data_IF_102503782000
#
_entry.id   IF_102503782000
#
_cell.length_a   1.000
_cell.length_b   1.000
_cell.length_c   1.000
_cell.angle_alpha   90.00
_cell.angle_beta   90.00
_cell.angle_gamma   90.00
#
_symmetry.space_group_name_H-M   'P 1'
#
loop_
_entity.id
_entity.type
_entity.pdbx_description
1 polymer ?
#
# COMPACT_ATOMS: atom_id res chain seq x y z
N UNK A 1 -5.26 -3.00 3.53
CA UNK A 1 -4.60 -4.27 2.78
C UNK A 1 -2.88 -4.03 2.41
N UNK A 2 -2.12 -4.91 1.43
CA UNK A 2 -1.17 -4.51 0.77
C UNK A 2 -1.13 -5.73 -0.43
N UNK A 3 -0.65 -5.03 -1.37
CA UNK A 3 -0.59 -6.16 -2.77
C UNK A 3 0.72 -5.70 -3.73
N UNK A 4 1.24 -6.41 -4.36
CA UNK A 4 2.06 -5.90 -6.15
C UNK A 4 1.59 -5.51 -6.75
N UNK A 5 1.78 -3.88 -7.35
CA UNK A 5 1.34 -3.41 -8.35
C UNK A 5 1.82 -3.58 -9.59
N UNK A 6 1.32 -3.13 -10.72
CA UNK A 6 1.49 -4.38 -11.98
C UNK A 6 2.63 -2.86 -12.69
N UNK A 7 3.73 -3.74 -13.07
CA UNK A 7 4.45 -2.58 -13.03
C UNK A 7 4.48 -1.18 -14.45
N UNK A 8 3.51 -1.94 -15.59
CA UNK A 8 2.82 -0.77 -16.71
C UNK A 8 2.38 0.31 -16.09
N UNK A 9 2.12 0.41 -14.66
CA UNK A 9 1.14 1.74 -13.94
C UNK A 9 2.33 2.51 -12.90
N UNK A 10 3.13 1.97 -12.56
CA UNK A 10 4.40 2.19 -12.33
C UNK A 10 5.65 2.48 -12.43
N UNK A 11 5.45 2.95 -14.03
CA UNK A 11 6.63 2.64 -14.81
C UNK A 11 7.48 4.17 -14.08
N UNK A 12 8.39 3.81 -14.16
CA UNK A 12 9.45 5.03 -14.02
C UNK A 12 9.59 5.83 -12.74
N UNK A 13 8.03 5.62 -11.83
CA UNK A 13 7.64 6.34 -10.74
C UNK A 13 8.81 6.00 -8.85
N UNK A 14 9.27 4.51 -9.09
CA UNK A 14 10.20 4.42 -8.24
C UNK A 14 11.71 5.30 -8.53
N UNK A 15 12.28 5.14 -9.29
CA UNK A 15 13.39 5.62 -10.15
C UNK A 15 13.21 7.25 -9.95
N UNK A 16 11.91 8.43 -10.51
CA UNK A 16 11.84 9.46 -9.83
C UNK A 16 11.66 9.65 -8.47
N UNK A 17 11.40 8.62 -7.50
CA UNK A 17 11.57 9.31 -6.35
C UNK A 17 12.69 9.07 -5.82
N UNK A 18 13.61 7.80 -6.68
CA UNK A 18 15.16 7.89 -5.86
C UNK A 18 15.85 9.25 -6.01
N UNK A 19 15.43 9.81 -7.60
CA UNK A 19 15.89 11.12 -7.79
C UNK A 19 15.67 11.99 -6.75
N UNK A 20 14.13 12.23 -6.48
CA UNK A 20 13.57 13.10 -5.41
C UNK A 20 14.65 12.90 -4.13
N UNK A 21 14.96 11.71 -3.28
CA UNK A 21 15.27 11.37 -2.69
C UNK A 21 17.37 11.84 -2.63
N UNK A 22 17.53 11.83 -3.79
CA UNK A 22 19.19 12.34 -3.68
C UNK A 22 19.07 13.61 -3.92
N UNK A 23 18.51 14.48 -4.46
CA UNK A 23 17.92 16.05 -4.06
C UNK A 23 17.90 16.66 -3.05
N UNK A 24 17.32 15.96 -2.10
CA UNK A 24 16.92 16.10 -0.88
C UNK A 24 18.19 15.72 0.21
N UNK A 25 19.05 15.36 -0.38
CA UNK A 25 20.11 14.49 0.42
C UNK A 25 19.80 13.37 1.44
N UNK A 26 18.39 12.92 1.34
CA UNK A 26 17.45 11.74 1.74
C UNK A 26 18.38 10.36 1.51
N UNK A 27 18.66 9.59 3.14
CA UNK A 27 18.88 8.57 2.84
C UNK A 27 18.03 7.65 2.21
N UNK A 28 17.25 6.75 1.45
CA UNK A 28 16.53 5.57 1.87
C UNK A 28 16.23 5.01 2.61
N UNK A 29 15.13 4.86 3.57
CA UNK A 29 15.11 4.18 4.91
C UNK A 29 15.56 2.30 4.27
N UNK A 30 15.67 1.58 5.38
CA UNK A 30 15.39 0.42 5.34
C UNK A 30 14.86 -0.43 4.41
N UNK A 31 13.30 0.52 4.82
CA UNK A 31 12.08 0.28 3.88
C UNK A 31 11.93 0.35 2.19
N UNK A 32 12.99 0.93 1.56
CA UNK A 32 13.34 1.38 0.58
C UNK A 32 13.11 -0.37 -0.67
N UNK A 33 13.92 -0.89 -0.25
CA UNK A 33 14.30 -2.32 -0.34
C UNK A 33 13.39 -3.13 -0.47
N UNK A 34 12.23 -3.00 0.71
CA UNK A 34 11.21 -3.59 1.24
C UNK A 34 10.41 -3.73 -0.24
N UNK A 35 10.21 -1.94 -0.21
CA UNK A 35 9.15 -1.83 -1.27
C UNK A 35 9.17 -2.55 -2.70
N UNK A 36 10.39 -3.21 -2.99
CA UNK A 36 10.94 -3.93 -4.26
C UNK A 36 10.89 -5.30 -4.06
N UNK A 37 10.30 -6.15 -4.92
CA UNK A 37 9.66 -7.68 -5.06
C UNK A 37 10.53 -7.74 -6.32
N UNK A 38 11.27 -9.45 -5.81
CA UNK A 38 12.02 -9.72 -7.60
C UNK A 38 11.47 -10.80 -7.88
N UNK A 39 10.28 -10.85 -7.86
CA UNK A 39 9.25 -11.90 -8.95
C UNK A 39 9.23 -10.85 -10.55
N UNK A 40 9.84 -12.22 -11.23
CA UNK A 40 9.68 -11.83 -12.49
C UNK A 40 10.87 -11.27 -13.65
N UNK A 41 11.77 -10.87 -13.20
CA UNK A 41 12.74 -9.73 -14.02
C UNK A 41 12.71 -8.24 -14.18
N UNK A 42 11.37 -7.87 -13.93
CA UNK A 42 10.84 -6.69 -13.81
C UNK A 42 10.60 -6.65 -12.23
N UNK A 43 11.08 -4.90 -11.88
CA UNK A 43 10.89 -4.33 -10.85
C UNK A 43 9.60 -4.54 -10.59
N UNK A 44 8.70 -5.23 -9.77
CA UNK A 44 7.47 -4.89 -8.95
C UNK A 44 7.89 -4.88 -7.94
N UNK A 45 6.42 -3.96 -7.79
CA UNK A 45 6.73 -2.90 -6.00
C UNK A 45 5.25 -3.40 -5.25
N UNK A 46 5.69 -3.40 -4.20
CA UNK A 46 4.62 -3.73 -3.16
C UNK A 46 4.04 -2.15 -2.62
N UNK A 47 2.60 -2.46 -2.93
CA UNK A 47 2.02 -1.04 -2.35
C UNK A 47 0.79 -1.09 -1.39
N UNK A 48 0.69 -0.19 -0.30
CA UNK A 48 -0.12 -0.20 0.41
C UNK A 48 -1.37 0.28 -0.39
N UNK A 49 -2.65 -0.54 -0.06
CA UNK A 49 -3.95 -0.22 -0.80
C UNK A 49 -4.88 0.74 -0.19
N UNK A 50 -4.76 2.37 -0.99
CA UNK A 50 -5.42 3.73 -0.77
C UNK A 50 -7.26 3.36 -0.19
N UNK A 51 -7.91 2.67 -0.65
CA UNK A 51 -8.67 2.12 -0.73
C UNK A 51 -9.58 2.00 0.55
N UNK A 52 -8.66 1.62 1.34
CA UNK A 52 -9.00 2.05 2.73
C UNK A 52 -7.60 2.54 4.01
N UNK A 53 -8.00 3.70 4.36
CA UNK A 53 -6.88 4.49 4.94
C UNK A 53 -7.80 5.49 6.02
N UNK A 54 -7.01 5.32 7.31
CA UNK A 54 -7.74 6.29 8.82
C UNK A 54 -6.16 7.17 8.73
N UNK A 55 -6.17 8.45 8.14
CA UNK A 55 -4.98 8.91 8.47
C UNK A 55 -5.30 10.83 8.79
N UNK A 56 -4.01 11.02 9.22
CA UNK A 56 -4.38 12.36 10.13
C UNK A 56 -3.72 13.44 8.41
N UNK A 57 -5.06 14.61 7.85
CA UNK A 57 -4.31 15.10 6.65
C UNK A 57 -3.79 16.00 7.09
N UNK A 58 -3.20 16.19 8.00
CA UNK A 58 -2.24 17.33 8.78
C UNK A 58 -0.99 16.97 7.89
N UNK A 59 -0.89 15.46 7.97
CA UNK A 59 0.70 14.89 7.59
C UNK A 59 0.82 15.35 5.92
N UNK A 60 -0.53 15.15 4.80
CA UNK A 60 -0.34 15.67 3.34
C UNK A 60 -0.10 17.10 3.13
N UNK A 61 -0.92 17.97 4.14
CA UNK A 61 -1.08 19.42 4.17
C UNK A 61 0.40 19.88 4.24
N UNK A 62 0.95 19.72 6.05
CA UNK A 62 1.91 20.71 6.19
C UNK A 62 3.29 19.79 6.51
N UNK A 63 3.11 18.67 5.92
CA UNK A 63 4.46 18.24 6.09
C UNK A 63 5.32 18.52 4.58
N UNK A 64 6.76 19.31 4.99
CA UNK A 64 7.11 20.04 3.24
C UNK A 64 7.81 18.96 2.87
N UNK A 65 8.48 18.36 3.21
CA UNK A 65 9.28 16.38 2.21
C UNK A 65 8.25 16.45 1.40
N UNK A 66 6.47 16.44 2.03
CA UNK A 66 5.57 15.60 1.83
C UNK A 66 4.81 16.09 0.16
N UNK A 67 4.88 17.72 0.77
CA UNK A 67 4.28 18.49 0.17
C UNK A 67 5.21 19.00 -1.27
N UNK A 68 6.76 18.87 -1.26
CA UNK A 68 7.46 18.86 -2.39
C UNK A 68 7.68 17.37 -3.04
N UNK A 69 7.44 16.33 -2.72
CA UNK A 69 7.10 15.28 -3.12
C UNK A 69 5.66 15.50 -4.02
N UNK A 70 4.78 15.36 -3.44
CA UNK A 70 3.46 16.21 -4.41
C UNK A 70 3.60 16.93 -5.43
N UNK A 71 4.47 17.92 -5.11
CA UNK A 71 4.56 18.86 -6.12
C UNK A 71 5.01 18.49 -7.45
N UNK A 72 5.88 17.92 -7.22
CA UNK A 72 6.91 17.17 -8.48
C UNK A 72 6.24 15.82 -9.10
N UNK A 73 5.37 15.22 -8.47
CA UNK A 73 4.97 14.06 -9.25
C UNK A 73 3.60 14.69 -10.09
N UNK A 74 2.95 16.25 -9.58
CA UNK A 74 1.88 17.13 -10.37
C UNK A 74 2.59 17.51 -12.02
N UNK A 75 3.99 17.85 -11.26
CA UNK A 75 4.55 19.06 -12.36
C UNK A 75 4.98 17.58 -13.39
N UNK A 76 5.62 16.32 -13.28
CA UNK A 76 6.16 15.26 -14.02
C UNK A 76 5.85 14.98 -15.00
N UNK A 77 4.32 14.72 -14.81
CA UNK A 77 3.14 14.60 -15.69
C UNK A 77 2.70 13.20 -15.68
N UNK A 78 3.41 12.10 -14.87
CA UNK A 78 3.29 10.58 -14.80
C UNK A 78 2.03 10.02 -13.91
N UNK A 79 1.37 11.02 -13.71
CA UNK A 79 -0.21 10.80 -13.18
C UNK A 79 -0.96 10.39 -14.35
N UNK A 80 -0.45 11.38 -15.90
CA UNK A 80 -1.20 11.32 -16.99
C UNK A 80 -0.92 10.29 -18.19
N UNK A 81 0.40 10.23 -17.94
CA UNK A 81 1.43 9.45 -19.24
C UNK A 81 1.54 7.94 -18.87
N UNK A 82 1.62 7.90 -17.43
CA UNK A 82 1.44 6.49 -16.65
C UNK A 82 0.78 6.04 -16.13
N UNK A 83 -0.14 6.35 -15.74
CA UNK A 83 -1.34 6.19 -14.40
C UNK A 83 -1.04 5.79 -13.77
N UNK A 84 0.19 6.41 -13.29
CA UNK A 84 0.40 6.40 -11.58
C UNK A 84 -0.81 6.31 -10.24
N UNK A 85 -1.00 5.95 -10.01
CA UNK A 85 -2.20 5.58 -8.60
C UNK A 85 -1.67 6.64 -7.68
N UNK A 86 -2.91 6.63 -6.66
CA UNK A 86 -2.55 7.34 -5.31
C UNK A 86 -1.99 6.40 -4.24
N UNK A 87 -2.06 4.78 -4.44
CA UNK A 87 -1.33 4.43 -3.62
C UNK A 87 -0.23 3.76 -4.03
N UNK A 88 0.54 3.48 -4.86
CA UNK A 88 2.05 3.70 -5.10
C UNK A 88 2.26 4.75 -4.65
N UNK A 89 1.82 6.37 -4.98
CA UNK A 89 2.41 7.79 -4.33
C UNK A 89 2.55 7.54 -3.00
N UNK A 90 1.39 7.43 -2.47
CA UNK A 90 1.24 7.21 -1.10
C UNK A 90 2.22 6.26 -0.49
N UNK A 91 2.55 5.07 -1.08
CA UNK A 91 3.51 3.66 -0.47
C UNK A 91 4.74 4.57 -0.39
N UNK A 92 5.00 5.73 -1.09
CA UNK A 92 6.60 5.84 -1.25
C UNK A 92 6.55 6.97 0.21
N UNK A 93 5.72 7.70 -0.37
CA UNK A 93 5.61 8.54 0.88
C UNK A 93 5.54 7.77 2.65
N UNK A 94 4.80 7.44 2.57
CA UNK A 94 3.91 6.37 3.82
C UNK A 94 5.90 5.54 4.56
N UNK A 95 6.31 5.11 3.46
CA UNK A 95 7.36 4.12 3.84
C UNK A 95 8.91 5.16 3.77
N UNK A 96 8.79 6.12 2.87
CA UNK A 96 10.43 7.32 3.01
C UNK A 96 10.28 8.18 3.64
N UNK A 97 9.14 8.81 3.99
CA UNK A 97 9.41 10.15 4.84
C UNK A 97 8.54 10.17 5.63
N UNK A 98 8.24 9.27 6.28
CA UNK A 98 7.53 9.41 7.85
C UNK A 98 8.19 8.38 8.60
N UNK A 99 8.53 8.53 10.11
CA UNK A 99 8.66 7.53 10.47
C UNK A 99 7.94 6.37 11.10
N UNK A 100 8.35 5.00 11.05
CA UNK A 100 7.42 3.61 10.80
C UNK A 100 6.32 3.23 11.81
N UNK A 101 6.68 4.33 13.06
CA UNK A 101 5.90 4.12 14.40
C UNK A 101 4.84 5.43 13.93
N UNK A 102 4.43 6.03 12.84
CA UNK A 102 3.51 6.50 12.46
C UNK A 102 2.67 6.13 11.20
N UNK A 103 2.94 5.03 10.96
CA UNK A 103 2.12 4.23 10.25
C UNK A 103 1.67 2.72 10.88
N UNK A 104 0.21 2.35 10.98
CA UNK A 104 0.16 1.28 11.85
C UNK A 104 -1.04 0.52 10.86
N UNK A 105 -0.54 -0.86 10.66
CA UNK A 105 -1.88 -1.93 10.72
C UNK A 105 -2.80 -2.10 11.48
N UNK A 106 -4.18 -2.21 10.83
CA UNK A 106 -5.55 -2.50 11.15
C UNK A 106 -5.67 -3.69 11.43
N UNK A 107 -5.22 -4.72 12.27
CA UNK A 107 -5.76 -5.98 11.79
C UNK A 107 -6.40 -6.43 12.08
N UNK A 108 -7.54 -5.80 13.31
CA UNK A 108 -8.80 -6.42 14.33
C UNK A 108 -9.56 -5.77 13.24
N UNK A 109 -9.73 -5.17 12.57
CA UNK A 109 -11.00 -4.83 11.47
C UNK A 109 -10.91 -5.42 9.94
N UNK A 110 -12.25 -6.07 10.34
CA UNK A 110 -12.49 -6.85 8.59
C UNK A 110 -12.79 -5.93 7.43
N UNK A 111 -12.59 -5.73 6.65
CA UNK A 111 -12.47 -4.92 5.47
C UNK A 111 -12.82 -5.66 4.15
N UNK A 112 -13.38 -5.19 3.40
CA UNK A 112 -13.65 -5.85 1.64
C UNK A 112 -13.45 -4.66 0.90
N UNK A 113 -13.01 -4.83 -0.47
CA UNK A 113 -13.08 -4.17 -1.35
C UNK A 113 -13.39 -4.76 -2.63
N UNK A 114 -14.52 -4.85 -3.34
CA UNK A 114 -14.79 -5.79 -4.62
C UNK A 114 -15.15 -7.13 -4.30
N UNK A 115 -14.40 -7.66 -4.84
CA UNK A 115 -14.56 -9.54 -4.31
C UNK A 115 -13.14 -9.86 -3.29
N UNK A 116 -12.29 -8.65 -2.93
CA UNK A 116 -11.31 -9.36 -1.89
C UNK A 116 -11.44 -8.67 -0.80
N UNK A 117 -11.74 -9.69 0.33
CA UNK A 117 -11.83 -9.71 1.92
C UNK A 117 -10.84 -9.69 2.54
N UNK A 118 -11.06 -9.64 3.74
CA UNK A 118 -9.81 -9.84 5.03
C UNK A 118 -10.86 -9.34 6.37
N UNK A 119 -10.66 -10.54 7.02
CA UNK A 119 -10.96 -11.06 8.63
C UNK A 119 -10.64 -9.86 9.61
N UNK A 120 -10.99 -9.79 10.57
CA UNK A 120 -10.62 -9.39 11.89
C UNK A 120 -9.23 -10.08 12.41
N UNK A 121 -8.06 -9.98 12.83
CA UNK A 121 -7.01 -11.28 13.30
C UNK A 121 -7.80 -11.64 14.48
N UNK A 122 -7.87 -12.73 14.40
CA UNK A 122 -8.15 -13.76 15.77
C UNK A 122 -9.34 -14.69 14.92
N UNK A 123 -10.00 -14.15 13.96
CA UNK A 123 -11.23 -14.79 13.28
C UNK A 123 -11.00 -15.78 12.77
N UNK A 124 -11.33 -16.90 13.07
CA UNK A 124 -10.72 -18.61 11.82
C UNK A 124 -11.36 -17.96 11.07
N UNK A 125 -10.59 -18.65 9.64
CA UNK A 125 -11.28 -18.50 8.04
C UNK A 125 -12.81 -18.79 7.61
N UNK A 126 -12.90 -20.27 8.37
CA UNK A 126 -14.15 -20.60 8.06
C UNK A 126 -15.63 -19.56 8.82
N UNK A 127 -15.62 -19.05 10.25
CA UNK A 127 -16.35 -18.32 10.93
C UNK A 127 -15.88 -16.82 9.96
N UNK A 128 -15.13 -16.22 8.79
CA UNK A 128 -15.22 -15.26 8.72
C UNK A 128 -16.08 -15.84 7.26
N UNK A 129 -15.58 -16.71 6.82
CA UNK A 129 -15.91 -16.86 5.69
C UNK A 129 -17.58 -16.85 5.82
N UNK A 130 -18.43 -17.88 7.20
CA UNK A 130 -19.32 -17.49 6.99
C UNK A 130 -20.70 -16.66 7.74
N UNK A 131 -19.07 -15.22 8.37
CA UNK A 131 -19.79 -13.88 8.60
C UNK A 131 -19.94 -12.81 7.10
N UNK A 132 -19.15 -13.03 6.63
CA UNK A 132 -19.02 -12.51 4.88
C UNK A 132 -20.24 -12.89 3.58
N UNK A 133 -20.26 -14.49 4.11
CA UNK A 133 -21.21 -14.23 2.91
C UNK A 133 -22.97 -13.83 2.91
N UNK A 134 -23.20 -13.25 3.68
CA UNK A 134 -24.50 -12.68 3.91
C UNK A 134 -24.25 -11.45 2.55
N UNK A 135 -23.02 -10.54 2.83
CA UNK A 135 -22.60 -9.07 2.36
C UNK A 135 -22.28 -9.63 0.74
N UNK A 136 -22.01 -10.53 0.18
CA UNK A 136 -21.79 -11.09 -0.87
C UNK A 136 -23.18 -10.89 -1.83
N UNK A 137 -22.98 -9.65 -3.14
CA UNK A 137 -24.04 -9.08 -3.62
C UNK A 137 -24.16 -9.86 -5.01
N UNK A 138 -23.12 -10.49 -5.19
CA UNK A 138 -22.94 -11.04 -6.70
C UNK A 138 -22.66 -12.55 -6.81
N UNK A 139 -23.71 -12.87 -6.90
CA UNK A 139 -23.92 -14.77 -6.82
C UNK A 139 -22.69 -15.19 -7.91
N UNK A 140 -22.30 -14.35 -9.28
CA UNK A 140 -21.70 -14.57 -10.22
C UNK A 140 -19.68 -14.35 -9.93
N UNK A 141 -19.75 -13.85 -9.06
CA UNK A 141 -18.33 -13.07 -8.47
C UNK A 141 -17.84 -14.37 -7.43
N UNK A 142 -16.71 -14.34 -8.00
CA UNK A 142 -15.26 -15.37 -7.35
C UNK A 142 -14.78 -14.53 -5.75
N UNK A 143 -15.34 -14.65 -4.45
CA UNK A 143 -14.86 -13.80 -3.50
C UNK A 143 -13.52 -14.45 -2.89
N UNK A 144 -12.77 -13.42 -2.72
CA UNK A 144 -11.24 -14.03 -2.43
C UNK A 144 -10.21 -13.38 -0.95
N UNK A 145 -10.83 -14.18 -0.03
CA UNK A 145 -10.47 -14.36 1.09
C UNK A 145 -8.83 -14.36 1.37
N UNK A 146 -8.36 -12.64 1.88
CA UNK A 146 -7.43 -12.49 1.70
C UNK A 146 -6.72 -12.90 3.46
N UNK A 147 -5.86 -13.76 3.78
CA UNK A 147 -5.92 -13.82 5.14
C UNK A 147 -5.45 -13.14 6.49
N UNK A 148 -4.85 -12.22 5.43
CA UNK A 148 -3.75 -10.95 6.75
C UNK A 148 -4.01 -10.00 5.84
N UNK A 149 -5.24 -9.43 4.76
CA UNK A 149 -4.71 -8.30 3.92
C UNK A 149 -3.85 -7.96 3.56
N UNK A 150 -3.11 -9.29 3.27
CA UNK A 150 -1.36 -9.21 2.69
C UNK A 150 -1.35 -10.70 1.77
N UNK A 151 -1.26 -10.27 0.37
CA UNK A 151 -1.24 -11.80 -0.35
C UNK A 151 0.12 -12.89 0.50
N UNK A 152 -0.41 -13.79 0.78
CA UNK A 152 1.21 -14.71 1.36
C UNK A 152 1.89 -15.06 0.21
N UNK A 153 0.99 -15.50 -1.24
CA UNK A 153 1.71 -16.30 -1.94
C UNK A 153 2.98 -14.95 -2.58
N UNK A 154 2.82 -13.51 -2.17
CA UNK A 154 3.51 -12.55 -3.13
C UNK A 154 4.40 -12.21 -2.13
N UNK A 155 4.90 -12.51 -1.35
CA UNK A 155 6.12 -12.44 -0.14
C UNK A 155 5.68 -10.69 0.40
N UNK A 156 4.53 -10.18 0.32
CA UNK A 156 4.73 -8.57 0.38
C UNK A 156 5.64 -8.44 1.50
N UNK A 157 6.49 -7.29 1.93
CA UNK A 157 7.46 -7.16 2.81
C UNK A 157 7.00 -6.44 3.81
N UNK A 158 5.79 -5.32 3.02
CA UNK A 158 5.38 -4.55 3.82
C UNK A 158 4.40 -4.91 5.40
N UNK A 159 4.57 -6.29 5.02
CA UNK A 159 3.16 -6.69 5.48
C UNK A 159 4.24 -6.96 7.07
N UNK A 160 4.72 -7.15 7.71
CA UNK A 160 5.88 -7.77 8.65
C UNK A 160 6.47 -6.48 9.40
N UNK A 161 5.95 -4.91 8.66
CA UNK A 161 6.91 -4.11 9.19
C UNK A 161 6.23 -3.03 10.08
N UNK A 162 4.86 -2.55 9.94
CA UNK A 162 4.12 -1.67 10.38
C UNK A 162 3.64 -1.91 12.27
N UNK A 163 3.96 -1.66 12.94
CA UNK A 163 3.45 -1.99 14.49
C UNK A 163 1.38 -1.78 14.48
N UNK A 164 1.26 -2.75 15.16
CA UNK A 164 -0.01 -3.37 15.28
C UNK A 164 -1.06 -2.41 16.01
N UNK A 165 -2.08 -1.51 15.73
CA UNK A 165 -3.24 -1.10 16.92
C UNK A 165 -3.49 -2.48 17.06
N UNK A 166 -3.57 -3.08 18.78
CA UNK A 166 -4.37 -3.56 19.20
C UNK A 166 -5.69 -2.78 20.27
N UNK A 167 -6.88 -2.61 19.64
CA UNK A 167 -7.98 -1.87 20.23
C UNK A 167 -8.67 -2.62 21.75
#
# INVERSE_FOLDING_TARGET
>A
MANIDDELHTHGLWSFFHEFLKEYCLKPSINFRETQTSWFNSYSFAIIYTNFAIANVSLFRDHSLIQAWLHKVDHNGGIYRYRWGDAPIHTLILTQLISRNQLVRLRYFGYMHRNEYVCANGIKGHLCKAQTKPLFTDPKTTYHYQPDGCNPSSGNPLCHYYPEIIL
#
